data_IF_866696042797
#
_entry.id   IF_866696042797
#
_cell.length_a   1.000
_cell.length_b   1.000
_cell.length_c   1.000
_cell.angle_alpha   90.00
_cell.angle_beta   90.00
_cell.angle_gamma   90.00
#
_symmetry.space_group_name_H-M   'P 1'
#
loop_
_entity.id
_entity.type
_entity.pdbx_description
1 polymer ?
#
# COMPACT_ATOMS: atom_id res chain seq x y z
N UNK A 1 41.67 16.76 23.78
CA UNK A 1 40.24 16.39 23.54
C UNK A 1 39.84 15.52 22.45
N UNK A 2 39.14 14.95 21.54
CA UNK A 2 38.97 14.28 20.75
C UNK A 2 38.76 15.56 19.50
N UNK A 3 39.04 14.67 18.50
CA UNK A 3 39.19 15.70 16.83
C UNK A 3 37.75 15.43 16.52
N UNK A 4 36.57 16.49 16.79
CA UNK A 4 35.40 15.96 16.20
C UNK A 4 35.41 16.34 14.65
N UNK A 5 36.61 17.56 14.45
CA UNK A 5 36.17 17.99 12.76
C UNK A 5 37.64 18.12 12.40
N UNK A 6 37.75 18.04 10.74
CA UNK A 6 39.30 18.31 10.53
C UNK A 6 38.35 18.90 9.03
N UNK A 7 39.28 20.24 8.52
CA UNK A 7 39.49 21.12 7.76
C UNK A 7 39.57 22.09 7.57
N UNK A 8 39.69 22.75 6.26
CA UNK A 8 40.34 24.35 5.96
C UNK A 8 39.10 25.34 5.55
N UNK A 9 39.43 26.73 5.67
CA UNK A 9 38.75 28.15 5.87
C UNK A 9 39.36 28.72 5.02
N UNK A 10 38.60 29.42 4.11
CA UNK A 10 39.23 30.44 3.57
C UNK A 10 37.98 31.60 3.66
N UNK A 11 38.51 32.82 3.73
CA UNK A 11 37.54 34.06 4.04
C UNK A 11 36.57 34.09 5.33
N UNK A 12 36.83 32.51 6.22
CA UNK A 12 35.57 32.42 6.99
C UNK A 12 34.63 31.58 7.00
N UNK A 13 34.65 31.09 5.39
CA UNK A 13 33.57 29.73 5.23
C UNK A 13 35.00 28.45 4.99
N UNK A 14 33.91 27.66 5.30
CA UNK A 14 34.72 26.03 4.86
C UNK A 14 34.92 25.89 3.44
N UNK A 15 36.19 25.65 2.93
CA UNK A 15 36.56 25.11 1.98
C UNK A 15 37.61 24.31 1.92
N UNK A 16 37.50 23.35 0.94
CA UNK A 16 38.27 22.45 0.56
C UNK A 16 37.83 20.87 1.51
N UNK A 17 38.85 19.90 1.26
CA UNK A 17 38.23 18.53 1.67
C UNK A 17 37.99 19.11 3.80
N UNK A 18 36.95 18.46 4.57
CA UNK A 18 36.02 17.94 5.67
C UNK A 18 36.00 16.46 6.12
N UNK A 19 36.68 16.58 7.10
CA UNK A 19 36.66 15.38 7.88
C UNK A 19 35.89 15.28 9.28
N UNK A 20 34.67 14.71 9.40
CA UNK A 20 33.98 14.58 10.43
C UNK A 20 34.10 13.08 11.53
N UNK A 21 34.25 13.20 12.60
CA UNK A 21 34.80 11.84 13.17
C UNK A 21 33.17 12.01 14.03
N UNK A 22 33.13 10.43 15.07
CA UNK A 22 32.25 10.43 16.32
C UNK A 22 33.62 10.89 17.25
N UNK A 23 32.53 11.15 18.28
CA UNK A 23 33.30 11.06 19.60
C UNK A 23 33.86 9.59 19.78
N UNK A 24 35.29 10.17 20.23
CA UNK A 24 36.02 8.72 20.20
C UNK A 24 36.17 9.15 22.07
N UNK A 25 36.93 7.74 22.87
CA UNK A 25 37.14 7.91 24.16
C UNK A 25 38.22 8.83 24.51
N UNK A 26 38.11 9.05 25.51
CA UNK A 26 38.69 10.30 26.25
C UNK A 26 39.67 9.58 27.35
N UNK A 27 41.18 9.81 26.98
CA UNK A 27 41.75 9.13 27.88
C UNK A 27 42.50 10.34 28.54
N UNK A 28 43.35 9.71 30.09
CA UNK A 28 44.25 10.52 30.39
C UNK A 28 45.67 10.53 30.13
N UNK A 29 46.31 11.43 29.50
CA UNK A 29 47.58 11.25 28.88
C UNK A 29 49.04 11.35 30.06
N UNK A 30 49.13 10.59 30.75
CA UNK A 30 50.78 10.58 31.95
C UNK A 30 51.45 10.47 31.15
N UNK A 31 52.18 9.63 29.97
CA UNK A 31 53.46 9.59 29.16
C UNK A 31 53.80 8.45 30.14
N UNK A 32 54.95 7.80 30.20
CA UNK A 32 55.37 6.53 30.55
C UNK A 32 56.03 5.90 31.65
N UNK A 33 55.56 6.77 32.55
CA UNK A 33 55.49 6.50 33.77
C UNK A 33 54.08 6.24 34.77
N UNK A 34 52.94 6.96 33.90
CA UNK A 34 51.79 6.58 34.45
C UNK A 34 51.28 7.65 35.56
N UNK A 35 52.10 8.83 35.99
CA UNK A 35 52.16 9.79 36.49
C UNK A 35 51.84 11.13 36.39
N UNK A 36 50.67 11.77 36.60
CA UNK A 36 50.55 13.31 35.99
C UNK A 36 51.53 14.21 36.13
N UNK A 37 51.63 14.92 34.94
CA UNK A 37 52.51 16.13 35.36
C UNK A 37 54.19 16.02 35.59
N UNK A 38 54.15 14.66 34.92
CA UNK A 38 55.88 14.18 35.41
C UNK A 38 56.62 14.98 34.27
N UNK A 39 56.60 15.09 33.30
CA UNK A 39 56.69 16.09 32.05
C UNK A 39 57.95 14.50 31.40
N UNK A 40 57.40 13.52 31.39
CA UNK A 40 58.32 12.24 30.99
C UNK A 40 57.65 12.39 29.20
N UNK A 41 58.49 11.06 28.79
CA UNK A 41 58.26 10.99 27.08
C UNK A 41 56.64 10.72 26.88
N UNK A 42 55.67 10.96 26.15
CA UNK A 42 54.71 11.04 25.37
C UNK A 42 53.50 11.50 26.53
N UNK A 43 53.83 12.19 27.41
CA UNK A 43 53.26 12.91 28.26
C UNK A 43 52.26 14.22 27.44
N UNK A 44 51.17 14.37 27.50
CA UNK A 44 50.47 15.34 26.39
C UNK A 44 50.70 15.63 24.81
N UNK A 45 50.77 14.23 24.09
CA UNK A 45 50.94 13.86 23.13
C UNK A 45 50.40 13.98 22.47
N UNK A 46 48.85 13.78 23.04
CA UNK A 46 47.39 12.94 22.73
C UNK A 46 47.50 11.88 21.60
N UNK A 47 48.33 10.91 22.21
CA UNK A 47 48.13 9.21 21.88
C UNK A 47 48.16 8.58 23.16
N UNK A 48 47.32 7.89 22.80
CA UNK A 48 47.08 6.37 24.15
C UNK A 48 48.19 5.49 24.37
N UNK A 49 48.34 5.37 25.28
CA UNK A 49 49.20 3.91 25.47
C UNK A 49 49.05 3.14 26.34
N UNK A 50 49.20 1.80 26.77
CA UNK A 50 48.52 1.11 27.47
C UNK A 50 48.80 1.50 28.68
N UNK A 51 49.47 2.46 29.21
CA UNK A 51 49.19 2.78 30.70
C UNK A 51 48.58 3.88 31.26
N UNK A 52 47.97 4.41 29.98
CA UNK A 52 46.87 5.78 30.48
C UNK A 52 45.82 5.13 30.66
N UNK A 53 44.60 5.51 31.88
CA UNK A 53 43.00 5.39 31.63
C UNK A 53 42.38 6.14 31.12
N UNK A 54 41.43 5.07 29.98
CA UNK A 54 40.45 5.39 29.50
C UNK A 54 39.37 6.23 30.33
N UNK A 55 39.05 7.40 30.27
CA UNK A 55 38.12 8.82 30.69
C UNK A 55 36.94 8.15 30.27
N UNK A 56 36.80 7.81 28.87
CA UNK A 56 35.25 7.68 28.60
C UNK A 56 35.38 6.26 27.49
N UNK A 57 34.72 5.11 27.71
CA UNK A 57 34.76 3.51 27.80
C UNK A 57 33.71 3.99 26.81
N UNK A 58 33.57 3.85 25.12
CA UNK A 58 32.25 3.95 25.12
C UNK A 58 31.42 2.26 24.49
N UNK A 59 32.44 1.21 24.65
CA UNK A 59 32.05 0.10 24.41
C UNK A 59 32.11 -1.02 25.75
N UNK A 60 32.54 -0.74 26.49
CA UNK A 60 32.84 -1.58 28.28
C UNK A 60 34.24 -2.03 27.77
N UNK A 61 34.87 -2.10 26.94
CA UNK A 61 36.43 -3.18 27.06
C UNK A 61 37.34 -2.78 27.76
N UNK A 62 37.64 -1.43 28.39
CA UNK A 62 38.49 -0.66 28.71
C UNK A 62 39.84 -0.47 28.13
N UNK A 63 40.00 -0.82 26.99
CA UNK A 63 40.68 -0.23 25.73
C UNK A 63 40.31 1.11 25.22
N UNK A 64 41.20 2.06 25.01
CA UNK A 64 41.05 3.38 23.83
C UNK A 64 40.56 2.62 22.29
N UNK A 65 39.64 3.00 22.26
CA UNK A 65 39.16 3.23 20.67
C UNK A 65 39.35 4.42 20.00
N UNK A 66 40.41 5.12 19.19
CA UNK A 66 40.18 6.04 18.35
C UNK A 66 39.06 6.14 17.48
N UNK A 67 38.57 7.60 17.76
CA UNK A 67 37.46 8.65 16.58
C UNK A 67 36.95 7.53 15.16
N UNK A 68 35.68 7.09 14.90
CA UNK A 68 35.81 6.49 14.26
C UNK A 68 35.42 7.67 12.96
N UNK A 69 35.75 7.21 11.95
CA UNK A 69 34.97 8.95 10.82
C UNK A 69 33.86 8.40 10.47
N UNK A 70 32.94 9.78 10.99
CA UNK A 70 31.12 9.81 10.70
C UNK A 70 31.39 10.66 9.58
N UNK A 71 32.20 11.53 8.90
CA UNK A 71 31.54 12.11 7.40
C UNK A 71 33.49 12.63 6.72
N UNK A 72 33.04 12.60 5.29
CA UNK A 72 33.73 13.46 4.64
C UNK A 72 33.30 13.76 3.14
N UNK A 73 33.61 15.00 2.93
CA UNK A 73 33.52 15.39 1.64
C UNK A 73 34.06 16.93 1.37
N UNK A 74 34.16 17.57 0.18
CA UNK A 74 34.52 18.75 0.03
C UNK A 74 33.62 20.02 0.22
N UNK A 75 34.03 21.23 0.40
CA UNK A 75 33.32 22.46 0.65
C UNK A 75 34.02 22.82 -0.71
N UNK A 76 32.90 23.83 -1.15
CA UNK A 76 33.06 25.20 -1.92
C UNK A 76 32.16 26.73 -1.27
N UNK A 77 33.00 27.31 -0.74
CA UNK A 77 32.63 28.63 -0.67
C UNK A 77 31.59 28.69 0.44
N UNK A 78 31.87 27.79 1.34
CA UNK A 78 30.62 26.96 2.56
C UNK A 78 29.77 26.18 2.11
N UNK A 79 29.50 25.61 0.77
CA UNK A 79 28.84 24.75 0.56
C UNK A 79 29.18 23.65 0.33
N UNK A 80 28.63 22.29 0.45
CA UNK A 80 29.24 20.94 0.04
C UNK A 80 29.24 20.42 -1.54
N UNK A 81 30.37 20.13 -1.95
CA UNK A 81 30.60 19.78 -3.40
C UNK A 81 31.05 18.25 -3.78
N UNK A 82 30.70 18.50 -4.81
CA UNK A 82 31.47 16.40 -4.92
C UNK A 82 30.66 15.98 -4.34
N UNK A 83 31.68 14.59 -4.13
CA UNK A 83 31.35 13.09 -3.35
C UNK A 83 31.25 13.27 -1.80
N UNK A 84 30.13 13.43 -1.23
CA UNK A 84 30.45 13.34 0.66
C UNK A 84 29.93 11.56 0.54
N UNK A 85 30.54 11.05 1.46
CA UNK A 85 30.94 9.76 2.05
C UNK A 85 30.65 10.11 3.55
N UNK A 86 29.40 9.40 4.13
CA UNK A 86 29.36 8.67 5.40
C UNK A 86 29.30 7.34 6.36
N UNK A 87 30.14 7.19 7.40
CA UNK A 87 30.44 5.44 8.17
C UNK A 87 29.00 5.89 8.96
N UNK A 88 28.57 4.13 9.46
CA UNK A 88 28.39 3.63 10.73
C UNK A 88 29.07 3.75 11.71
N UNK A 89 29.14 3.46 13.22
CA UNK A 89 29.95 3.59 14.17
C UNK A 89 30.92 1.93 13.79
N UNK A 90 30.60 1.19 13.08
CA UNK A 90 30.95 -0.49 12.59
C UNK A 90 32.22 0.04 11.48
N UNK A 91 32.02 1.03 11.21
CA UNK A 91 32.73 1.86 9.96
C UNK A 91 32.55 1.15 8.56
N UNK A 92 31.16 0.38 8.58
CA UNK A 92 30.81 0.10 7.25
C UNK A 92 30.45 1.42 6.33
N UNK A 93 30.21 1.78 5.33
CA UNK A 93 29.69 2.82 4.68
C UNK A 93 28.06 2.66 4.95
N UNK A 94 27.77 4.22 5.01
CA UNK A 94 26.52 4.87 5.54
C UNK A 94 25.84 5.26 4.27
N UNK A 95 26.41 6.14 3.84
CA UNK A 95 25.76 6.88 2.58
C UNK A 95 27.11 7.08 1.60
N UNK A 96 26.90 7.18 0.60
CA UNK A 96 27.56 8.03 -0.48
C UNK A 96 26.90 9.08 -1.48
N UNK A 97 27.02 10.73 -1.51
CA UNK A 97 26.19 11.21 -2.39
C UNK A 97 27.30 12.34 -2.89
N UNK A 98 26.46 13.06 -3.82
CA UNK A 98 26.91 13.78 -5.22
C UNK A 98 26.33 14.94 -4.46
N UNK A 99 27.16 16.28 -4.48
CA UNK A 99 26.68 17.77 -4.17
C UNK A 99 27.13 18.46 -4.95
N UNK A 100 26.50 19.70 -5.55
CA UNK A 100 26.68 20.93 -6.32
C UNK A 100 26.28 22.03 -5.73
N UNK A 101 27.26 23.13 -5.22
CA UNK A 101 26.56 24.14 -4.79
C UNK A 101 26.13 23.74 -3.80
N UNK A 102 25.75 23.11 -2.63
CA UNK A 102 25.69 22.63 -1.29
C UNK A 102 23.98 21.70 -1.22
N UNK A 103 23.35 21.73 -2.97
CA UNK A 103 22.11 20.38 -3.02
C UNK A 103 22.52 19.09 -3.81
N UNK A 104 21.96 17.90 -3.37
CA UNK A 104 22.02 16.93 -4.09
C UNK A 104 22.35 17.07 -5.23
N UNK A 105 23.09 16.39 -6.18
CA UNK A 105 23.36 16.54 -7.41
C UNK A 105 24.13 15.07 -8.05
N UNK A 106 23.33 14.35 -9.02
CA UNK A 106 24.41 13.03 -9.26
C UNK A 106 24.05 11.66 -8.42
N UNK A 107 24.45 10.62 -8.22
CA UNK A 107 24.52 9.72 -7.76
C UNK A 107 24.64 9.59 -6.10
N UNK A 108 23.38 9.05 -5.43
CA UNK A 108 23.23 8.46 -4.51
C UNK A 108 23.26 6.61 -3.96
N UNK A 109 23.91 6.46 -3.16
CA UNK A 109 23.70 4.82 -2.93
C UNK A 109 23.83 5.34 -0.88
N UNK A 110 23.25 4.56 -0.98
CA UNK A 110 23.12 4.36 1.31
C UNK A 110 23.32 2.83 1.85
N UNK A 111 23.58 2.30 2.24
CA UNK A 111 23.44 1.04 2.78
C UNK A 111 23.11 0.67 3.82
N UNK A 112 22.42 -0.72 4.92
CA UNK A 112 22.42 -0.84 5.92
C UNK A 112 23.64 -1.12 6.79
N UNK A 113 23.34 -1.34 8.04
CA UNK A 113 24.61 -1.72 8.83
C UNK A 113 25.20 -2.82 8.69
N UNK A 114 24.94 -3.83 7.74
CA UNK A 114 25.47 -5.43 7.63
C UNK A 114 26.11 -5.03 6.21
N UNK A 115 26.39 -3.88 5.52
CA UNK A 115 26.94 -3.25 4.49
C UNK A 115 26.24 -3.85 3.00
N UNK A 116 24.93 -3.91 2.99
CA UNK A 116 24.10 -4.32 1.77
C UNK A 116 23.27 -2.97 1.56
N UNK A 117 23.61 -2.61 0.21
CA UNK A 117 22.84 -1.38 -0.23
C UNK A 117 21.12 -1.86 0.71
N UNK A 118 20.72 -0.22 0.69
CA UNK A 118 19.76 -0.17 1.32
C UNK A 118 18.81 1.21 -0.26
N UNK A 119 19.35 1.78 -0.75
CA UNK A 119 18.85 2.51 -1.51
C UNK A 119 20.10 2.91 -2.53
N UNK A 120 19.61 3.06 -3.64
CA UNK A 120 20.24 3.79 -4.65
C UNK A 120 19.40 4.41 -5.66
N UNK A 121 20.02 5.89 -6.20
CA UNK A 121 19.42 6.59 -7.30
C UNK A 121 20.52 7.73 -7.83
N UNK A 122 19.35 8.72 -8.20
CA UNK A 122 20.16 10.14 -8.82
C UNK A 122 19.41 11.79 -8.06
N UNK A 123 19.73 12.63 -8.07
CA UNK A 123 19.59 13.28 -7.98
C UNK A 123 20.11 14.47 -8.61
N UNK A 124 19.15 15.12 -9.00
CA UNK A 124 19.08 16.52 -10.18
C UNK A 124 18.88 17.97 -8.92
N UNK A 125 19.65 18.39 -8.70
CA UNK A 125 19.62 20.15 -7.71
C UNK A 125 18.28 20.01 -7.11
N UNK A 126 18.14 18.54 -6.18
CA UNK A 126 17.79 18.59 -4.72
C UNK A 126 16.73 17.37 -5.46
N UNK A 127 16.14 17.18 -6.33
CA UNK A 127 14.83 16.71 -6.64
C UNK A 127 15.42 15.46 -7.18
N UNK A 128 14.67 13.88 -7.10
CA UNK A 128 14.74 12.56 -7.45
C UNK A 128 14.79 12.96 -8.87
N UNK A 129 15.65 11.71 -9.46
CA UNK A 129 15.74 12.02 -11.05
C UNK A 129 16.21 10.82 -11.51
N UNK A 130 15.84 10.08 -12.76
CA UNK A 130 15.99 8.94 -13.39
C UNK A 130 15.57 7.82 -12.32
N UNK A 131 16.40 6.35 -12.59
CA UNK A 131 15.87 5.43 -11.77
C UNK A 131 16.28 5.29 -10.23
N UNK A 132 15.33 4.61 -9.66
CA UNK A 132 15.53 4.70 -8.17
C UNK A 132 15.23 3.19 -7.53
N UNK A 133 15.96 2.60 -6.79
CA UNK A 133 16.07 1.37 -5.86
C UNK A 133 16.31 1.03 -5.04
N UNK A 134 15.35 0.53 -4.22
CA UNK A 134 15.60 0.05 -2.64
C UNK A 134 15.64 -0.99 -2.10
N UNK A 135 16.68 -1.76 -1.12
CA UNK A 135 16.47 -3.17 -0.70
C UNK A 135 16.37 -3.45 0.37
N UNK A 136 15.67 -4.34 0.69
CA UNK A 136 15.89 -4.93 2.48
C UNK A 136 17.16 -5.40 2.72
N UNK A 137 17.51 -5.34 4.12
CA UNK A 137 18.48 -5.60 4.73
C UNK A 137 19.49 -7.01 3.77
N UNK A 138 19.11 -7.94 3.52
CA UNK A 138 19.52 -9.25 2.97
C UNK A 138 19.93 -8.70 1.51
N UNK A 139 19.61 -7.27 1.09
CA UNK A 139 20.34 -7.10 -0.71
C UNK A 139 19.17 -7.27 -1.29
N UNK A 140 18.14 -8.22 -1.42
CA UNK A 140 17.29 -8.24 -2.30
C UNK A 140 16.40 -7.08 -2.39
N UNK A 141 15.87 -6.78 -3.48
CA UNK A 141 15.10 -5.47 -4.05
C UNK A 141 13.96 -5.72 -3.53
N UNK A 142 13.59 -4.54 -2.75
CA UNK A 142 12.35 -4.20 -2.35
C UNK A 142 11.57 -3.34 -3.06
N UNK A 143 11.54 -2.32 -3.92
CA UNK A 143 11.29 -1.57 -4.84
C UNK A 143 11.92 -1.04 -6.03
N UNK A 144 12.00 -0.69 -7.13
CA UNK A 144 11.94 0.13 -7.72
C UNK A 144 11.23 0.71 -8.65
N UNK A 145 11.50 2.41 -8.92
CA UNK A 145 10.72 3.08 -9.87
C UNK A 145 11.32 4.05 -10.68
N UNK A 146 11.15 5.04 -11.51
CA UNK A 146 11.60 5.95 -12.27
C UNK A 146 11.19 7.33 -11.58
N UNK A 147 11.98 8.78 -11.23
CA UNK A 147 10.86 9.59 -11.10
C UNK A 147 11.57 10.71 -12.23
N UNK A 148 11.41 11.71 -12.73
CA UNK A 148 11.20 12.84 -13.30
C UNK A 148 11.35 14.04 -12.52
N UNK A 149 12.23 15.06 -11.93
CA UNK A 149 11.97 16.10 -11.29
C UNK A 149 11.18 15.91 -10.52
N UNK A 150 11.64 15.15 -9.19
CA UNK A 150 10.86 14.29 -8.26
C UNK A 150 9.48 13.84 -8.42
N UNK A 151 8.95 13.58 -9.33
CA UNK A 151 7.72 13.36 -9.60
C UNK A 151 8.15 11.51 -9.73
N UNK A 152 6.71 10.77 -9.47
CA UNK A 152 7.15 9.44 -10.13
C UNK A 152 6.44 9.21 -11.46
N UNK A 153 7.42 8.98 -12.41
CA UNK A 153 6.97 8.89 -14.27
C UNK A 153 7.63 6.99 -14.06
N UNK A 154 6.64 6.56 -15.34
CA UNK A 154 6.76 5.09 -15.74
C UNK A 154 6.85 4.32 -14.54
N UNK A 155 7.19 2.32 -14.78
CA UNK A 155 6.96 1.70 -13.61
C UNK A 155 7.34 1.51 -12.33
N UNK A 156 6.83 1.43 -11.00
CA UNK A 156 6.72 1.51 -10.17
C UNK A 156 7.23 -0.15 -9.79
N UNK A 157 7.91 -1.25 -9.51
CA UNK A 157 7.83 -2.44 -9.54
C UNK A 157 8.01 -2.83 -7.63
N UNK A 158 7.48 -3.90 -7.05
CA UNK A 158 7.71 -3.75 -5.43
C UNK A 158 8.03 -5.37 -5.64
N UNK A 159 8.46 -5.98 -5.04
CA UNK A 159 9.04 -7.49 -4.65
C UNK A 159 8.50 -7.75 -2.88
N UNK A 160 8.32 -8.87 -2.71
CA UNK A 160 8.72 -9.75 -1.41
C UNK A 160 9.98 -9.58 -0.94
N UNK A 161 10.41 -9.92 0.47
CA UNK A 161 11.45 -10.19 1.16
C UNK A 161 12.48 -11.56 0.38
N UNK A 162 11.39 -12.31 -0.28
CA UNK A 162 11.87 -13.60 -0.89
C UNK A 162 12.22 -13.49 -2.62
N UNK A 163 11.78 -12.11 -2.75
CA UNK A 163 12.09 -11.21 -3.98
C UNK A 163 11.34 -11.82 -4.90
N UNK A 164 9.80 -12.70 -4.73
CA UNK A 164 8.38 -12.56 -5.19
C UNK A 164 7.86 -11.17 -5.72
N UNK A 165 7.40 -10.95 -6.67
CA UNK A 165 7.13 -10.09 -7.65
C UNK A 165 5.45 -9.72 -6.42
N UNK A 166 5.63 -8.44 -5.85
CA UNK A 166 4.87 -8.23 -5.14
C UNK A 166 3.40 -7.03 -5.62
N UNK A 167 4.03 -6.11 -6.90
CA UNK A 167 3.13 -5.41 -7.87
C UNK A 167 3.78 -4.28 -8.31
N UNK A 168 3.22 -4.27 -9.68
CA UNK A 168 3.48 -3.76 -10.92
C UNK A 168 2.76 -2.56 -10.85
N UNK A 169 3.23 -1.29 -10.91
CA UNK A 169 2.02 -0.17 -10.74
C UNK A 169 2.55 1.11 -12.28
N UNK A 170 1.84 1.98 -13.10
CA UNK A 170 2.30 2.63 -13.91
C UNK A 170 1.89 3.90 -12.86
N UNK A 171 2.67 5.14 -13.15
CA UNK A 171 2.60 6.32 -13.41
C UNK A 171 2.70 7.40 -14.51
N UNK A 172 1.97 8.19 -14.45
CA UNK A 172 2.39 9.63 -15.23
C UNK A 172 2.36 10.70 -14.72
N UNK A 173 3.69 11.32 -14.76
CA UNK A 173 3.38 13.15 -13.92
C UNK A 173 2.92 12.87 -12.51
N UNK A 174 3.17 11.86 -11.84
CA UNK A 174 3.10 11.33 -10.06
C UNK A 174 1.95 11.16 -10.13
N UNK A 175 1.21 10.73 -11.13
CA UNK A 175 -0.40 10.56 -11.24
C UNK A 175 -0.52 8.77 -11.68
N UNK A 176 -1.35 8.01 -11.01
CA UNK A 176 -1.90 6.27 -11.32
C UNK A 176 -2.20 6.60 -12.81
N UNK A 177 -2.05 5.77 -13.35
CA UNK A 177 -2.14 5.63 -14.82
C UNK A 177 -2.13 4.04 -15.38
N UNK A 178 -2.64 3.41 -16.35
CA UNK A 178 -2.78 2.33 -16.80
C UNK A 178 -2.89 1.14 -15.92
N UNK A 179 -2.79 -0.09 -15.97
CA UNK A 179 -3.01 -1.07 -15.55
C UNK A 179 -2.06 -1.50 -14.39
N UNK A 180 -3.15 -1.54 -13.36
CA UNK A 180 -2.20 -2.09 -11.96
C UNK A 180 -2.25 -3.75 -11.16
N UNK A 181 -1.11 -4.37 -11.42
CA UNK A 181 -1.24 -5.25 -11.14
C UNK A 181 -0.54 -5.46 -9.39
N UNK A 182 -1.33 -6.32 -8.78
CA UNK A 182 -0.86 -6.95 -7.29
C UNK A 182 -0.58 -8.74 -7.07
N UNK A 183 -0.12 -9.16 -6.22
CA UNK A 183 0.65 -10.09 -6.28
C UNK A 183 0.18 -10.54 -4.73
N UNK A 184 0.11 -12.38 -4.62
CA UNK A 184 0.18 -12.80 -3.27
C UNK A 184 1.71 -13.14 -3.22
N UNK A 185 1.76 -13.75 -1.91
CA UNK A 185 3.09 -14.03 -1.86
C UNK A 185 3.78 -15.33 -2.41
N UNK A 186 2.99 -16.29 -2.35
CA UNK A 186 2.77 -17.29 -3.02
C UNK A 186 2.63 -17.21 -4.75
N UNK A 187 2.47 -15.81 -5.32
CA UNK A 187 3.25 -15.74 -6.89
C UNK A 187 2.08 -15.23 -7.23
N UNK A 188 0.24 -15.87 -6.42
CA UNK A 188 -0.99 -15.91 -7.52
C UNK A 188 -1.10 -14.30 -7.85
N UNK A 189 -1.97 -13.85 -8.23
CA UNK A 189 -2.72 -12.64 -8.76
C UNK A 189 -3.54 -12.68 -7.57
N UNK A 190 -3.33 -11.16 -7.23
CA UNK A 190 -4.17 -10.85 -5.73
C UNK A 190 -5.51 -9.77 -6.17
N UNK A 191 -4.81 -8.77 -7.42
CA UNK A 191 -5.96 -7.76 -8.02
C UNK A 191 -4.98 -7.36 -9.46
N UNK A 192 -5.86 -6.32 -10.50
CA UNK A 192 -5.70 -6.26 -11.04
C UNK A 192 -6.73 -5.00 -11.00
N UNK A 193 -6.16 -3.84 -11.76
CA UNK A 193 -7.05 -2.39 -11.87
C UNK A 193 -6.68 -1.11 -12.67
N UNK A 194 -7.84 -1.04 -13.40
CA UNK A 194 -7.16 0.25 -14.16
C UNK A 194 -7.30 1.58 -13.92
N UNK A 195 -6.26 2.25 -13.82
CA UNK A 195 -5.89 3.73 -13.79
C UNK A 195 -6.29 4.65 -14.96
N UNK A 196 -6.41 5.82 -14.90
CA UNK A 196 -6.25 7.04 -15.65
C UNK A 196 -6.33 8.38 -14.99
N UNK A 197 -5.53 9.37 -14.89
CA UNK A 197 -5.46 10.79 -14.15
C UNK A 197 -5.59 10.30 -13.12
N UNK A 198 -4.76 9.41 -12.35
CA UNK A 198 -4.85 8.88 -10.97
C UNK A 198 -6.28 8.43 -10.50
N UNK A 199 -7.39 8.11 -10.88
CA UNK A 199 -8.33 7.82 -10.69
C UNK A 199 -9.06 6.00 -10.91
N UNK A 200 -9.56 5.24 -10.49
CA UNK A 200 -9.92 3.99 -10.98
C UNK A 200 -10.92 4.68 -11.99
N UNK A 201 -10.81 3.81 -13.16
CA UNK A 201 -11.55 3.89 -14.56
C UNK A 201 -11.36 3.24 -14.90
N UNK A 202 -12.10 1.91 -16.14
CA UNK A 202 -11.92 0.71 -16.57
C UNK A 202 -12.14 -0.46 -15.29
N UNK A 203 -11.46 -1.59 -15.63
CA UNK A 203 -11.84 -2.64 -15.26
C UNK A 203 -11.24 -2.82 -13.88
N UNK A 204 -11.34 -3.73 -13.28
CA UNK A 204 -10.95 -4.47 -12.02
C UNK A 204 -11.24 -5.86 -11.71
N UNK A 205 -10.53 -6.44 -11.32
CA UNK A 205 -10.87 -7.94 -10.90
C UNK A 205 -9.81 -8.71 -9.41
N UNK A 206 -10.13 -8.92 -8.91
CA UNK A 206 -9.61 -9.42 -7.68
C UNK A 206 -9.86 -11.01 -7.80
N UNK A 207 -8.64 -11.60 -6.65
CA UNK A 207 -8.79 -13.17 -6.79
C UNK A 207 -8.59 -13.97 -5.79
N UNK A 208 -8.72 -14.58 -5.24
CA UNK A 208 -8.51 -15.70 -4.26
C UNK A 208 -7.39 -15.68 -3.98
N UNK A 209 -6.65 -16.47 -3.04
CA UNK A 209 -5.00 -16.57 -3.10
C UNK A 209 -4.85 -17.96 -3.63
N UNK A 210 -5.77 -18.89 -3.90
CA UNK A 210 -5.79 -20.03 -4.70
C UNK A 210 -4.92 -19.27 -6.46
N UNK A 211 -5.37 -17.83 -6.23
CA UNK A 211 -5.07 -17.56 -7.70
C UNK A 211 -5.73 -17.85 -9.19
N UNK A 212 -6.22 -18.84 -8.82
CA UNK A 212 -7.86 -19.53 -9.92
C UNK A 212 -8.63 -18.98 -9.96
N UNK A 213 -9.52 -18.70 -8.73
CA UNK A 213 -11.09 -18.38 -8.33
C UNK A 213 -10.78 -16.51 -8.20
N UNK A 214 -11.88 -16.25 -9.40
CA UNK A 214 -12.05 -14.63 -9.24
C UNK A 214 -13.02 -14.54 -7.70
N UNK A 215 -12.73 -13.28 -6.80
CA UNK A 215 -13.48 -13.23 -5.65
C UNK A 215 -14.62 -12.00 -6.29
N UNK A 216 -13.92 -11.16 -7.07
CA UNK A 216 -14.88 -9.90 -7.83
C UNK A 216 -14.32 -9.23 -9.29
N UNK A 217 -15.20 -8.97 -10.03
CA UNK A 217 -14.73 -8.30 -11.32
C UNK A 217 -15.69 -7.30 -11.23
N UNK A 218 -15.56 -6.31 -12.24
CA UNK A 218 -16.61 -5.27 -13.07
C UNK A 218 -15.58 -3.86 -13.74
N UNK A 219 -16.55 -3.28 -13.45
CA UNK A 219 -15.59 -1.46 -13.89
C UNK A 219 -16.25 -0.18 -12.70
N UNK A 220 -15.09 -0.03 -13.01
CA UNK A 220 -15.24 1.75 -12.30
C UNK A 220 -14.72 2.65 -13.56
N UNK A 221 -15.85 3.80 -13.45
CA UNK A 221 -15.85 5.15 -13.70
C UNK A 221 -15.55 6.07 -12.54
N UNK A 222 -14.55 7.04 -12.61
CA UNK A 222 -14.02 7.93 -11.80
C UNK A 222 -13.83 7.27 -10.29
N UNK A 223 -13.60 6.43 -10.09
CA UNK A 223 -13.73 5.94 -8.46
C UNK A 223 -14.97 5.41 -7.93
N UNK A 224 -16.07 5.27 -8.52
CA UNK A 224 -17.33 5.19 -8.52
C UNK A 224 -17.77 3.61 -9.23
N UNK A 225 -18.21 2.70 -8.94
CA UNK A 225 -18.38 1.35 -9.17
C UNK A 225 -19.64 0.92 -10.59
N UNK A 226 -19.69 1.08 -11.85
CA UNK A 226 -20.29 0.93 -12.90
C UNK A 226 -20.20 -0.12 -13.78
N UNK A 227 -21.09 -0.21 -14.79
CA UNK A 227 -21.23 -1.27 -14.86
C UNK A 227 -21.70 -2.58 -13.94
N UNK A 228 -21.88 -3.97 -14.60
CA UNK A 228 -21.71 -4.95 -14.05
C UNK A 228 -21.05 -5.52 -13.48
N UNK A 229 -20.91 -5.39 -11.98
CA UNK A 229 -19.95 -6.65 -11.19
C UNK A 229 -20.63 -7.88 -10.42
N UNK A 230 -19.47 -8.62 -10.54
CA UNK A 230 -20.47 -10.22 -10.22
C UNK A 230 -18.80 -11.05 -9.19
N UNK A 231 -19.48 -11.37 -8.41
CA UNK A 231 -18.86 -11.33 -7.39
C UNK A 231 -19.21 -13.42 -6.67
N UNK A 232 -17.88 -13.60 -6.71
CA UNK A 232 -17.79 -15.47 -6.62
C UNK A 232 -17.10 -15.93 -4.99
N UNK A 233 -17.73 -16.91 -4.89
CA UNK A 233 -17.26 -17.55 -3.19
C UNK A 233 -15.66 -18.28 -3.81
N UNK A 234 -15.09 -18.68 -2.72
CA UNK A 234 -13.62 -19.15 -2.77
C UNK A 234 -13.68 -20.39 -3.64
N UNK A 235 -15.18 -21.01 -3.98
CA UNK A 235 -15.02 -22.28 -4.47
C UNK A 235 -15.60 -22.08 -5.82
N UNK A 236 -15.13 -20.88 -6.34
CA UNK A 236 -15.66 -20.79 -7.94
C UNK A 236 -17.37 -20.56 -8.33
N UNK A 237 -18.33 -21.38 -7.10
CA UNK A 237 -19.51 -20.24 -7.51
C UNK A 237 -20.28 -19.02 -7.04
N UNK A 238 -20.62 -18.27 -8.26
CA UNK A 238 -21.54 -17.49 -8.44
C UNK A 238 -22.13 -16.72 -6.91
N UNK A 239 -21.93 -15.77 -6.22
CA UNK A 239 -22.68 -15.11 -4.86
C UNK A 239 -23.75 -14.41 -5.52
N UNK A 240 -23.16 -12.98 -6.14
CA UNK A 240 -24.03 -12.15 -7.28
C UNK A 240 -23.55 -11.55 -7.91
N UNK A 241 -24.45 -11.10 -8.86
CA UNK A 241 -24.18 -9.97 -9.74
C UNK A 241 -25.30 -8.58 -9.56
N UNK A 242 -24.69 -7.88 -9.62
CA UNK A 242 -25.28 -6.35 -9.33
C UNK A 242 -24.37 -5.32 -10.69
N UNK A 243 -25.81 -4.57 -11.25
CA UNK A 243 -25.36 -3.63 -12.10
C UNK A 243 -25.54 -2.27 -11.77
N UNK A 244 -24.53 -1.28 -11.77
CA UNK A 244 -24.29 0.16 -11.51
C UNK A 244 -23.93 1.05 -12.53
N UNK A 245 -24.94 2.05 -12.03
CA UNK A 245 -24.36 3.47 -12.84
C UNK A 245 -23.67 4.81 -11.46
N UNK A 246 -22.53 4.75 -11.90
CA UNK A 246 -21.43 5.82 -11.05
C UNK A 246 -22.04 5.47 -9.88
N UNK A 247 -21.97 3.94 -8.86
CA UNK A 247 -22.19 3.97 -8.33
C UNK A 247 -23.49 3.97 -7.18
N UNK A 248 -24.43 4.11 -8.31
CA UNK A 248 -25.65 3.50 -7.48
C UNK A 248 -26.15 2.30 -8.45
N UNK A 249 -26.83 1.68 -7.79
CA UNK A 249 -27.58 0.53 -8.29
C UNK A 249 -28.13 0.88 -9.15
N UNK A 250 -28.11 0.42 -10.89
CA UNK A 250 -29.08 0.70 -11.84
C UNK A 250 -29.05 -0.58 -12.79
N UNK A 251 -29.76 -1.11 -12.88
CA UNK A 251 -30.37 -2.26 -13.65
C UNK A 251 -30.35 -3.51 -12.89
N UNK A 252 -29.95 -4.89 -13.68
CA UNK A 252 -30.35 -6.17 -12.99
C UNK A 252 -29.32 -6.11 -11.34
N UNK A 253 -30.31 -7.03 -10.84
CA UNK A 253 -29.93 -7.85 -10.04
C UNK A 253 -30.16 -9.00 -9.27
N UNK A 254 -29.11 -10.30 -9.15
CA UNK A 254 -29.28 -11.52 -8.70
C UNK A 254 -28.21 -11.78 -7.38
N UNK A 255 -28.71 -13.05 -7.01
CA UNK A 255 -28.09 -13.81 -5.71
C UNK A 255 -28.33 -15.10 -5.95
N UNK A 256 -27.49 -15.95 -5.95
CA UNK A 256 -27.19 -16.89 -5.68
C UNK A 256 -26.71 -17.58 -4.52
N UNK A 257 -27.51 -18.93 -3.83
CA UNK A 257 -27.19 -19.76 -2.57
C UNK A 257 -26.22 -20.57 -2.35
N UNK A 258 -25.65 -21.38 -1.52
CA UNK A 258 -24.22 -22.50 -1.38
C UNK A 258 -24.92 -23.57 -2.62
N UNK A 259 -25.93 -23.63 -2.72
CA UNK A 259 -26.27 -24.86 -3.92
C UNK A 259 -26.27 -24.38 -5.38
N UNK A 260 -26.16 -23.08 -5.41
CA UNK A 260 -26.19 -22.69 -6.43
C UNK A 260 -27.15 -22.42 -7.24
N UNK A 261 -28.45 -22.38 -6.46
CA UNK A 261 -29.72 -22.25 -7.22
C UNK A 261 -29.58 -20.50 -6.97
N UNK A 262 -30.55 -19.91 -8.04
CA UNK A 262 -30.72 -18.69 -7.31
C UNK A 262 -31.96 -18.51 -6.49
N UNK A 263 -31.80 -17.03 -5.45
CA UNK A 263 -32.43 -17.15 -4.52
C UNK A 263 -33.01 -15.28 -4.06
N UNK A 264 -32.40 -14.83 -5.64
CA UNK A 264 -32.73 -13.58 -5.74
C UNK A 264 -32.99 -12.80 -7.24
N UNK A 265 -34.01 -12.03 -7.59
CA UNK A 265 -33.47 -11.50 -8.99
C UNK A 265 -34.31 -10.65 -8.93
N UNK A 266 -34.03 -9.67 -9.50
CA UNK A 266 -34.57 -7.84 -9.61
C UNK A 266 -33.99 -6.83 -10.37
N UNK A 267 -34.75 -5.53 -10.60
CA UNK A 267 -34.28 -4.40 -11.12
C UNK A 267 -34.15 -3.25 -10.08
N UNK A 268 -33.08 -2.20 -10.14
CA UNK A 268 -33.15 -0.81 -9.96
C UNK A 268 -33.63 -0.01 -10.75
N UNK A 269 -33.75 1.08 -10.49
CA UNK A 269 -33.59 1.98 -11.28
C UNK A 269 -33.03 3.04 -9.97
N UNK A 270 -31.97 4.41 -10.27
CA UNK A 270 -31.64 5.05 -9.73
C UNK A 270 -31.36 5.15 -7.63
N UNK A 271 -31.39 3.53 -7.71
CA UNK A 271 -31.30 3.10 -6.46
C UNK A 271 -32.52 2.32 -5.54
N UNK A 272 -33.58 2.82 -6.56
CA UNK A 272 -34.92 2.13 -6.07
C UNK A 272 -35.28 0.80 -6.66
N UNK A 273 -35.92 -0.34 -6.45
CA UNK A 273 -36.41 -1.27 -6.36
C UNK A 273 -37.47 -1.29 -7.65
N UNK A 274 -37.67 -1.63 -9.01
CA UNK A 274 -38.78 -1.82 -9.95
C UNK A 274 -39.06 -2.47 -10.50
N UNK A 275 -40.05 -2.53 -10.65
CA UNK A 275 -40.74 -3.76 -11.22
C UNK A 275 -40.66 -5.30 -10.76
N UNK A 276 -40.65 -6.53 -10.92
CA UNK A 276 -41.58 -7.77 -10.60
C UNK A 276 -39.68 -8.12 -9.79
N UNK A 277 -39.59 -7.95 -8.25
CA UNK A 277 -38.44 -8.95 -7.61
C UNK A 277 -38.96 -10.63 -7.46
N UNK A 278 -38.17 -11.49 -7.71
CA UNK A 278 -38.76 -12.82 -7.77
C UNK A 278 -37.63 -13.51 -6.64
N UNK A 279 -37.88 -13.98 -5.43
CA UNK A 279 -37.56 -14.47 -4.60
C UNK A 279 -37.46 -16.27 -4.58
N UNK A 280 -36.94 -16.92 -5.03
CA UNK A 280 -36.61 -18.01 -4.70
C UNK A 280 -36.37 -19.12 -2.77
N UNK A 281 -36.49 -20.28 -2.36
CA UNK A 281 -36.01 -21.05 -1.49
C UNK A 281 -34.50 -21.93 -2.09
N UNK A 282 -34.37 -22.11 -0.80
CA UNK A 282 -32.63 -22.70 -1.10
C UNK A 282 -32.47 -24.00 -2.03
N UNK A 283 -33.58 -24.49 -1.97
CA UNK A 283 -33.82 -25.23 -2.90
C UNK A 283 -34.62 -25.07 -4.52
N UNK A 284 -34.30 -24.15 -4.49
CA UNK A 284 -35.10 -23.67 -6.12
C UNK A 284 -36.42 -22.93 -6.21
N UNK A 285 -37.45 -23.87 -5.50
CA UNK A 285 -38.70 -23.84 -5.39
C UNK A 285 -38.62 -22.17 -5.02
N UNK A 286 -40.03 -21.63 -6.04
CA UNK A 286 -40.43 -20.21 -6.15
C UNK A 286 -41.48 -19.76 -4.72
N UNK A 287 -40.57 -18.76 -4.03
CA UNK A 287 -40.95 -18.20 -2.32
C UNK A 287 -42.20 -16.88 -2.88
N UNK A 288 -41.04 -16.23 -3.61
CA UNK A 288 -42.21 -14.78 -3.67
C UNK A 288 -42.05 -13.90 -4.84
N UNK A 289 -42.92 -13.67 -5.76
CA UNK A 289 -42.82 -12.23 -6.33
C UNK A 289 -43.22 -11.10 -6.12
N UNK A 290 -42.22 -10.12 -6.19
CA UNK A 290 -42.83 -8.77 -5.21
C UNK A 290 -42.53 -7.89 -6.55
N UNK A 291 -43.89 -7.11 -6.73
CA UNK A 291 -43.52 -5.73 -7.61
C UNK A 291 -43.38 -4.28 -6.71
N UNK A 292 -42.47 -3.71 -7.38
CA UNK A 292 -42.49 -2.03 -6.85
C UNK A 292 -42.10 -1.00 -8.25
N UNK A 293 -42.34 -0.15 -7.51
CA UNK A 293 -42.37 1.15 -8.41
C UNK A 293 -41.52 2.32 -7.70
N UNK A 294 -39.95 2.97 -8.06
CA UNK A 294 -39.83 3.65 -7.25
C UNK A 294 -39.26 3.32 -6.01
N UNK A 295 -39.13 2.15 -5.91
CA UNK A 295 -39.17 2.07 -4.66
C UNK A 295 -39.88 1.21 -3.54
N UNK A 296 -41.33 2.04 -4.18
CA UNK A 296 -42.49 1.48 -3.37
C UNK A 296 -43.25 -0.05 -3.79
N UNK A 297 -43.76 -0.45 -2.89
CA UNK A 297 -44.83 -1.95 -2.69
C UNK A 297 -45.62 -1.20 -3.74
N UNK A 298 -46.18 -1.60 -5.43
CA UNK A 298 -46.94 -1.33 -6.39
C UNK A 298 -47.13 -2.06 -7.22
N UNK A 299 -48.51 -2.83 -7.72
CA UNK A 299 -48.75 -4.10 -7.95
C UNK A 299 -49.30 -5.34 -7.59
N UNK A 300 -48.79 -6.54 -7.94
CA UNK A 300 -49.25 -7.78 -7.32
C UNK A 300 -47.86 -8.47 -6.82
N UNK A 301 -48.62 -8.84 -6.06
CA UNK A 301 -47.36 -9.71 -4.71
C UNK A 301 -47.60 -11.01 -4.62
N UNK A 302 -47.07 -12.12 -4.75
CA UNK A 302 -47.65 -13.95 -4.79
C UNK A 302 -46.81 -14.30 -3.67
N UNK A 303 -47.13 -14.66 -3.03
CA UNK A 303 -46.24 -15.68 -1.87
C UNK A 303 -46.75 -17.58 -2.70
N UNK A 304 -45.76 -18.13 -2.29
CA UNK A 304 -45.67 -19.65 -2.27
C UNK A 304 -45.30 -20.39 -1.06
N UNK A 305 -45.55 -21.31 -0.45
CA UNK A 305 -45.21 -22.27 0.36
C UNK A 305 -43.11 -23.55 0.25
N UNK A 306 -42.70 -23.61 0.58
CA UNK A 306 -41.78 -25.04 0.30
C UNK A 306 -42.42 -26.23 -0.48
N UNK A 307 -43.64 -26.18 -0.22
CA UNK A 307 -44.26 -26.83 -1.23
C UNK A 307 -44.69 -26.65 -3.19
N UNK A 308 -44.21 -25.72 -2.82
CA UNK A 308 -44.37 -24.79 -4.37
C UNK A 308 -46.30 -24.46 -4.37
N UNK A 309 -46.83 -24.65 -3.63
CA UNK A 309 -48.96 -23.93 -3.15
C UNK A 309 -48.49 -22.89 -3.20
N UNK A 310 -49.33 -22.07 -3.67
CA UNK A 310 -49.86 -20.46 -3.30
C UNK A 310 -50.19 -20.33 -2.32
N UNK A 311 -49.13 -19.55 -1.58
CA UNK A 311 -49.84 -18.96 -0.51
C UNK A 311 -50.95 -18.13 0.27
N UNK A 312 -50.52 -16.56 -0.82
CA UNK A 312 -51.35 -15.62 -0.81
C UNK A 312 -51.10 -14.93 -1.81
N UNK A 313 -51.88 -14.05 -2.23
CA UNK A 313 -51.58 -13.01 -3.30
C UNK A 313 -52.48 -11.95 -3.33
N UNK A 314 -52.28 -10.84 -3.60
CA UNK A 314 -52.56 -9.71 -3.14
C UNK A 314 -52.43 -8.32 -4.24
N UNK A 315 -52.60 -7.10 -4.22
CA UNK A 315 -52.35 -5.93 -4.87
C UNK A 315 -52.04 -4.57 -3.85
N UNK A 316 -50.29 -4.14 -3.93
CA UNK A 316 -50.23 -3.11 -3.60
C UNK A 316 -50.40 -1.77 -4.29
N UNK A 317 -50.98 -0.29 -4.13
CA UNK A 317 -50.83 0.60 -4.73
C UNK A 317 -50.12 1.60 -3.34
N UNK A 318 -48.87 1.91 -4.11
CA UNK A 318 -48.41 3.37 -3.47
C UNK A 318 -47.95 2.76 -1.74
N UNK A 319 -47.37 1.53 -1.71
CA UNK A 319 -47.12 0.83 -0.76
C UNK A 319 -48.37 0.53 0.72
N UNK A 320 -49.55 0.22 -0.10
CA UNK A 320 -50.61 0.26 1.00
C UNK A 320 -51.16 -1.03 0.53
N UNK A 321 -51.81 -2.04 0.66
CA UNK A 321 -53.07 -2.91 0.14
C UNK A 321 -54.14 -2.25 -0.77
N UNK A 322 -54.18 -2.60 -1.84
CA UNK A 322 -55.46 -2.61 -2.54
C UNK A 322 -56.14 -3.41 -3.36
N UNK A 323 -57.50 -3.49 -3.13
CA UNK A 323 -57.80 -4.28 -3.83
C UNK A 323 -58.18 -5.83 -3.39
N UNK A 324 -58.42 -7.12 -3.45
CA UNK A 324 -58.78 -8.31 -3.44
C UNK A 324 -57.28 -8.61 -2.89
N UNK A 325 -57.48 -9.69 -1.73
CA UNK A 325 -56.33 -10.24 -0.95
C UNK A 325 -56.92 -12.01 -1.10
N UNK A 326 -56.54 -13.00 -1.39
CA UNK A 326 -56.24 -14.23 -1.49
C UNK A 326 -55.91 -14.91 -0.76
N UNK A 327 -56.24 -15.86 0.40
CA UNK A 327 -55.21 -16.73 0.73
C UNK A 327 -55.89 -18.13 0.20
N UNK A 328 -54.45 -19.40 0.59
CA UNK A 328 -55.14 -20.55 -0.35
C UNK A 328 -54.21 -21.56 1.41
N UNK A 329 -55.42 -22.71 1.23
CA UNK A 329 -54.51 -24.08 1.88
C UNK A 329 -53.62 -24.58 1.95
N UNK A 330 -53.10 -25.64 2.15
CA UNK A 330 -51.78 -26.78 2.00
C UNK A 330 -52.23 -27.50 0.58
N UNK A 331 -53.65 -27.91 0.59
CA UNK A 331 -54.24 -28.38 -0.44
C UNK A 331 -54.44 -27.71 -1.74
N UNK A 332 -54.14 -26.76 -2.15
CA UNK A 332 -54.69 -25.68 -3.13
C UNK A 332 -56.14 -25.02 -3.02
N UNK A 333 -56.54 -25.24 -2.03
CA UNK A 333 -57.74 -24.54 -1.83
C UNK A 333 -58.12 -23.23 -1.23
N UNK A 334 -58.90 -22.58 -1.96
CA UNK A 334 -59.58 -20.83 -1.67
C UNK A 334 -59.20 -20.64 -0.40
N UNK A 335 -58.73 -20.39 1.01
CA UNK A 335 -59.26 -20.37 2.25
C UNK A 335 -59.91 -19.03 2.43
N UNK A 336 -59.42 -17.81 1.81
CA UNK A 336 -60.54 -16.84 2.46
C UNK A 336 -59.55 -15.42 1.32
N UNK A 337 -60.90 -14.84 1.35
CA UNK A 337 -60.68 -13.41 0.71
C UNK A 337 -60.75 -12.32 1.42
N UNK A 338 -60.06 -11.09 1.29
CA UNK A 338 -59.84 -9.94 2.00
C UNK A 338 -60.36 -8.94 0.75
N UNK A 339 -61.25 -7.58 0.70
CA UNK A 339 -60.86 -6.61 0.18
C UNK A 339 -60.29 -5.43 0.93
N UNK A 340 -59.32 -4.72 0.57
CA UNK A 340 -58.78 -3.57 1.00
C UNK A 340 -59.04 -1.63 -0.37
N UNK A 341 -59.98 -1.27 0.54
CA UNK A 341 -60.76 0.05 -0.09
C UNK A 341 -59.27 1.01 0.35
N UNK A 342 -58.96 2.16 -0.77
CA UNK A 342 -58.50 3.19 -0.20
C UNK A 342 -59.06 4.38 -0.47
#
# INVERSE_FOLDING_TARGET
GALETEGNYTNGVRDGLWIFWYEGEVFEDYGEDAEPNTNDLGEGDGKWDSTETVLLDLDGDTYYDPPLKKSEGSYSNGNREGLWTTWYLNNMRKEESNFLAGKLNGSITRWHENGNKSEEGIYNSGKQDGRWIWYFETGIKKEQTRFIDGQQNGLWLQWFSDGAKKSERKFSDGERDSIWTSWYDNGNKKFQATYATGRLNGSWTSWYQNGIIKEKTGDYLENKLNKKWTYWAEDGRKIKEVSYNKGIKDGLYLEWNVDNYKVLEGQYAKGEKQNTWTLWYDDGILKAKESFSNGEMDGIWTWWRPDGIKNKEGNYKGGVKHGVWTSWSSEDHKKGEETYVN
#
